data_IF_369728492275
#
_entry.id   IF_369728492275
#
_cell.length_a   1.000
_cell.length_b   1.000
_cell.length_c   1.000
_cell.angle_alpha   90.00
_cell.angle_beta   90.00
_cell.angle_gamma   90.00
#
_symmetry.space_group_name_H-M   'P 1'
#
loop_
_entity.id
_entity.type
_entity.pdbx_description
1 polymer ?
#
# COMPACT_ATOMS: atom_id res chain seq x y z
N UNK A 1 -14.83 6.31 -17.34
CA UNK A 1 -14.25 5.20 -18.14
C UNK A 1 -12.99 4.80 -16.87
N UNK A 2 -13.00 3.82 -16.84
CA UNK A 2 -12.13 3.28 -15.92
C UNK A 2 -11.03 1.94 -15.80
N UNK A 3 -9.80 2.40 -15.36
CA UNK A 3 -8.36 1.33 -15.26
C UNK A 3 -8.02 0.98 -13.54
N UNK A 4 -8.29 -0.15 -13.74
CA UNK A 4 -7.78 -1.16 -12.62
C UNK A 4 -6.08 -1.39 -12.76
N UNK A 5 -5.15 -1.09 -11.77
CA UNK A 5 -3.91 -1.49 -11.62
C UNK A 5 -3.78 -1.72 -10.40
N UNK A 6 -2.99 -2.46 -10.44
CA UNK A 6 -2.07 -4.01 -9.88
C UNK A 6 -1.03 -3.78 -10.16
N UNK A 7 -0.10 -3.17 -8.87
CA UNK A 7 1.46 -4.25 -9.21
C UNK A 7 1.53 -5.25 -8.22
N UNK A 8 2.20 -6.30 -9.00
CA UNK A 8 2.44 -7.61 -8.17
C UNK A 8 3.88 -8.15 -8.35
N UNK A 9 3.91 -8.87 -6.99
CA UNK A 9 5.48 -9.39 -6.99
C UNK A 9 5.10 -10.44 -5.95
N UNK A 10 5.61 -11.64 -6.48
CA UNK A 10 6.02 -12.97 -5.93
C UNK A 10 4.53 -13.59 -5.46
N UNK A 11 3.26 -12.80 -6.26
CA UNK A 11 1.99 -13.25 -5.15
C UNK A 11 0.82 -13.37 -6.34
N UNK A 12 0.04 -14.47 -6.36
CA UNK A 12 -1.14 -14.99 -7.19
C UNK A 12 -2.44 -13.97 -6.87
N UNK A 13 -2.62 -13.19 -7.84
CA UNK A 13 -3.73 -12.30 -7.54
C UNK A 13 -5.05 -12.45 -8.86
N UNK A 14 -5.13 -13.86 -9.28
CA UNK A 14 -6.15 -13.84 -10.02
C UNK A 14 -7.48 -13.62 -9.61
N UNK A 15 -7.64 -14.12 -8.53
CA UNK A 15 -8.76 -14.54 -7.70
C UNK A 15 -9.57 -12.80 -7.42
N UNK A 16 -7.96 -11.85 -7.05
CA UNK A 16 -8.65 -10.80 -7.14
C UNK A 16 -8.95 -9.94 -7.97
N UNK A 17 -8.55 -10.43 -9.23
CA UNK A 17 -8.70 -9.84 -10.74
C UNK A 17 -10.31 -10.31 -11.01
N UNK A 18 -10.21 -11.24 -10.82
CA UNK A 18 -11.60 -12.31 -11.08
C UNK A 18 -12.71 -11.82 -10.19
N UNK A 19 -12.73 -11.13 -9.17
CA UNK A 19 -13.98 -10.58 -8.33
C UNK A 19 -14.19 -8.89 -8.68
N UNK A 20 -12.78 -8.26 -8.83
CA UNK A 20 -13.17 -7.07 -9.50
C UNK A 20 -13.33 -6.73 -11.04
N UNK A 21 -13.34 -8.28 -11.71
CA UNK A 21 -13.96 -7.87 -13.19
C UNK A 21 -15.19 -8.23 -12.89
N UNK A 22 -15.76 -9.05 -12.31
CA UNK A 22 -17.17 -9.35 -12.14
C UNK A 22 -18.27 -8.24 -11.50
N UNK A 23 -17.55 -7.50 -10.94
CA UNK A 23 -17.84 -5.92 -10.85
C UNK A 23 -17.95 -4.80 -11.53
N UNK A 24 -16.64 -4.86 -12.13
CA UNK A 24 -16.47 -4.12 -13.58
C UNK A 24 -17.78 -4.35 -14.36
N UNK A 25 -18.21 -5.64 -14.63
CA UNK A 25 -19.13 -6.20 -15.89
C UNK A 25 -20.21 -5.00 -15.73
N UNK A 26 -20.51 -4.90 -14.12
CA UNK A 26 -21.89 -4.16 -13.58
C UNK A 26 -21.58 -2.90 -13.70
N UNK A 27 -21.02 -2.24 -14.16
CA UNK A 27 -20.54 -0.75 -14.21
C UNK A 27 -21.04 -0.62 -15.50
N UNK A 28 -21.74 0.46 -15.78
CA UNK A 28 -22.40 0.86 -17.50
C UNK A 28 -21.14 1.79 -18.19
N UNK A 29 -20.15 1.39 -18.23
CA UNK A 29 -18.83 2.36 -18.53
C UNK A 29 -17.67 0.97 -18.69
N UNK A 30 -17.06 1.43 -19.84
CA UNK A 30 -15.99 0.83 -20.34
C UNK A 30 -14.73 0.92 -19.24
N UNK A 31 -14.16 -0.52 -19.18
CA UNK A 31 -13.09 -0.54 -18.10
C UNK A 31 -12.05 -1.41 -18.82
N UNK A 32 -10.85 -1.66 -17.82
CA UNK A 32 -9.66 -1.86 -18.29
C UNK A 32 -8.97 -2.66 -16.84
N UNK A 33 -8.36 -3.86 -16.77
CA UNK A 33 -7.87 -4.48 -15.25
C UNK A 33 -6.24 -4.75 -15.87
N UNK A 34 -5.18 -3.89 -15.40
CA UNK A 34 -4.30 -4.34 -16.03
C UNK A 34 -3.13 -4.43 -14.44
N UNK A 35 -2.85 -5.59 -14.60
CA UNK A 35 -2.09 -6.11 -13.73
C UNK A 35 -0.19 -6.40 -14.36
N UNK A 36 1.00 -5.78 -13.58
CA UNK A 36 1.77 -5.60 -14.13
C UNK A 36 3.24 -6.40 -12.89
N UNK A 37 3.95 -7.35 -13.52
CA UNK A 37 4.32 -8.12 -12.22
C UNK A 37 5.80 -7.63 -12.83
N UNK A 38 6.61 -7.37 -11.12
CA UNK A 38 7.58 -6.92 -11.15
C UNK A 38 8.87 -7.91 -11.21
N UNK A 39 8.96 -8.52 -12.26
CA UNK A 39 9.93 -9.50 -12.41
C UNK A 39 10.02 -10.71 -10.95
N UNK A 40 8.53 -11.25 -10.88
CA UNK A 40 8.55 -12.55 -9.73
C UNK A 40 8.95 -13.85 -10.55
N UNK A 41 8.98 -14.90 -9.41
CA UNK A 41 9.60 -15.86 -9.72
C UNK A 41 8.31 -16.82 -10.61
N UNK A 42 9.30 -17.59 -11.82
CA UNK A 42 8.39 -18.29 -12.28
C UNK A 42 6.68 -19.16 -11.96
N UNK A 43 6.80 -19.76 -10.88
CA UNK A 43 5.47 -20.15 -9.88
C UNK A 43 4.50 -19.26 -10.21
N UNK A 44 4.67 -17.63 -9.78
CA UNK A 44 3.69 -16.92 -9.64
C UNK A 44 3.38 -16.72 -11.02
N UNK A 45 3.91 -16.32 -12.06
CA UNK A 45 4.40 -16.02 -13.35
C UNK A 45 3.17 -17.04 -13.79
N UNK A 46 3.56 -18.37 -13.69
CA UNK A 46 2.68 -19.19 -14.19
C UNK A 46 0.95 -19.48 -14.12
N UNK A 47 0.99 -18.75 -13.15
CA UNK A 47 -0.22 -18.76 -12.07
C UNK A 47 -1.19 -17.19 -12.70
N UNK A 48 -0.54 -16.44 -12.54
CA UNK A 48 -0.92 -15.04 -13.19
C UNK A 48 -1.52 -14.78 -14.13
N UNK A 49 -0.66 -15.70 -15.48
CA UNK A 49 -0.76 -15.89 -16.71
C UNK A 49 -2.51 -15.50 -17.06
N UNK A 50 -2.82 -16.97 -16.10
CA UNK A 50 -4.73 -17.14 -16.26
C UNK A 50 -5.03 -15.61 -16.42
N UNK A 51 -4.70 -14.09 -16.24
CA UNK A 51 -5.53 -13.32 -15.89
C UNK A 51 -5.47 -12.64 -17.27
N UNK A 52 -4.66 -13.06 -18.30
CA UNK A 52 -4.93 -12.74 -19.71
C UNK A 52 -6.21 -13.80 -20.08
N UNK A 53 -6.49 -14.60 -19.98
CA UNK A 53 -7.86 -15.36 -20.58
C UNK A 53 -9.06 -14.48 -20.07
N UNK A 54 -9.13 -13.37 -18.89
CA UNK A 54 -10.07 -12.92 -18.15
C UNK A 54 -10.49 -11.59 -19.07
N UNK A 55 -11.98 -11.27 -19.59
CA UNK A 55 -12.05 -10.36 -20.19
C UNK A 55 -11.81 -8.96 -19.60
N UNK A 56 -11.07 -8.17 -20.85
CA UNK A 56 -11.04 -6.60 -20.06
C UNK A 56 -9.68 -6.56 -19.26
N UNK A 57 -8.44 -7.86 -19.02
CA UNK A 57 -7.98 -7.97 -18.50
C UNK A 57 -6.34 -8.20 -18.89
N UNK A 58 -5.62 -7.61 -18.42
CA UNK A 58 -3.67 -7.94 -18.90
C UNK A 58 -2.83 -7.78 -17.90
N UNK A 59 -1.86 -9.44 -18.16
CA UNK A 59 -0.91 -9.13 -17.60
C UNK A 59 0.19 -8.93 -17.91
N UNK A 60 1.08 -8.60 -17.29
CA UNK A 60 2.30 -8.13 -17.97
C UNK A 60 3.59 -7.86 -16.96
N UNK A 61 4.43 -8.72 -17.57
CA UNK A 61 5.85 -9.48 -17.20
C UNK A 61 6.52 -8.26 -17.50
N UNK A 62 7.46 -7.61 -16.29
CA UNK A 62 8.59 -6.96 -16.55
C UNK A 62 9.79 -8.02 -16.34
N UNK A 63 11.02 -7.47 -17.10
CA UNK A 63 12.45 -8.31 -17.04
C UNK A 63 12.96 -8.21 -16.20
N UNK A 64 13.06 -7.36 -14.89
CA UNK A 64 13.77 -6.66 -13.84
C UNK A 64 12.57 -6.71 -12.84
N UNK A 65 13.15 -6.39 -11.61
CA UNK A 65 12.68 -5.20 -10.57
C UNK A 65 13.10 -4.40 -10.53
N UNK A 66 11.80 -3.55 -10.51
CA UNK A 66 11.88 -2.06 -10.77
C UNK A 66 11.50 -1.32 -9.69
N UNK A 67 10.48 -2.19 -8.68
CA UNK A 67 10.59 -1.41 -7.77
C UNK A 67 8.91 -0.95 -7.50
N UNK A 68 8.02 -0.48 -5.98
CA UNK A 68 6.96 -0.10 -6.01
C UNK A 68 6.73 1.28 -6.82
N UNK A 69 7.63 2.18 -6.70
CA UNK A 69 7.52 3.46 -7.64
C UNK A 69 7.26 3.57 -8.47
N UNK A 70 7.89 2.71 -9.19
CA UNK A 70 8.28 2.63 -10.80
C UNK A 70 6.89 1.92 -11.27
N UNK A 71 6.91 0.73 -10.69
CA UNK A 71 5.64 -0.20 -11.90
C UNK A 71 4.56 0.95 -11.29
N UNK A 72 4.04 1.29 -10.36
CA UNK A 72 2.72 2.53 -10.26
C UNK A 72 2.79 3.46 -11.25
N UNK A 73 4.03 3.83 -11.66
CA UNK A 73 4.21 4.72 -12.68
C UNK A 73 4.12 3.87 -13.99
N UNK A 74 4.67 3.09 -14.37
CA UNK A 74 4.68 2.49 -15.20
C UNK A 74 2.86 2.20 -15.85
N UNK A 75 2.63 1.31 -14.98
CA UNK A 75 0.87 1.33 -15.19
C UNK A 75 0.08 2.80 -14.72
N UNK A 76 0.67 3.55 -14.46
CA UNK A 76 -0.61 4.98 -14.55
C UNK A 76 -0.49 5.03 -16.23
N UNK A 77 1.13 5.08 -16.84
CA UNK A 77 1.22 5.33 -18.58
C UNK A 77 0.50 4.23 -18.96
N UNK A 78 0.86 3.57 -19.03
CA UNK A 78 0.09 2.24 -20.02
C UNK A 78 -2.02 2.72 -19.52
N UNK A 79 -2.18 2.64 -18.82
CA UNK A 79 -3.89 3.00 -18.53
C UNK A 79 -4.21 3.69 -19.43
N UNK A 80 -5.37 3.56 -20.15
CA UNK A 80 -6.37 3.93 -21.26
C UNK A 80 -7.80 5.57 -20.46
N UNK A 81 -7.89 5.01 -19.41
CA UNK A 81 -8.93 5.59 -19.32
C UNK A 81 -8.74 6.76 -18.04
N UNK A 82 -9.79 7.54 -18.40
CA UNK A 82 -9.83 8.90 -17.11
C UNK A 82 -9.74 8.47 -15.49
N UNK A 83 -9.86 7.68 -14.79
CA UNK A 83 -9.99 7.10 -13.64
C UNK A 83 -9.18 5.80 -13.55
N UNK A 84 -8.18 6.14 -12.26
CA UNK A 84 -7.21 4.82 -12.17
C UNK A 84 -7.57 4.93 -10.98
N UNK A 85 -7.90 3.34 -10.64
CA UNK A 85 -7.93 2.82 -8.97
C UNK A 85 -6.10 1.78 -9.18
N UNK A 86 -6.05 2.56 -7.87
CA UNK A 86 -4.74 1.38 -7.43
C UNK A 86 -4.68 0.72 -6.43
N UNK A 87 -4.76 -0.72 -6.32
CA UNK A 87 -4.51 -1.37 -5.26
C UNK A 87 -3.54 -2.12 -5.14
N UNK A 88 -2.87 -2.93 -3.89
CA UNK A 88 -2.03 -3.97 -3.82
C UNK A 88 -2.34 -5.42 -4.39
N UNK A 89 -1.61 -5.94 -4.90
CA UNK A 89 -2.10 -7.71 -5.53
C UNK A 89 -2.57 -8.52 -4.50
N UNK A 90 -1.87 -8.10 -2.76
CA UNK A 90 -2.34 -9.01 -1.87
C UNK A 90 -3.85 -8.69 -0.80
N UNK A 91 -4.96 -7.53 -1.80
CA UNK A 91 -5.79 -6.83 -1.19
C UNK A 91 -6.98 -8.59 -1.73
N UNK A 92 -7.94 -7.97 -0.86
CA UNK A 92 -9.26 -8.97 -1.19
C UNK A 92 -10.40 -7.79 -1.25
N UNK A 93 -11.17 -8.22 -1.96
CA UNK A 93 -12.39 -7.56 -1.91
C UNK A 93 -13.81 -7.58 -0.82
N UNK A 94 -14.04 -6.64 0.06
CA UNK A 94 -14.96 -7.03 1.27
C UNK A 94 -16.65 -6.80 0.88
N UNK A 95 -16.87 -5.86 -0.26
CA UNK A 95 -18.00 -5.82 -0.72
C UNK A 95 -18.54 -5.45 -2.49
N UNK A 96 -19.37 -5.78 -2.61
CA UNK A 96 -19.50 -6.53 -3.92
C UNK A 96 -20.00 -4.36 -4.20
N UNK A 97 -19.96 -3.72 -3.72
CA UNK A 97 -20.22 -2.88 -4.48
C UNK A 97 -19.36 -1.71 -4.57
N UNK A 98 -17.46 -2.42 -4.13
CA UNK A 98 -16.56 -1.31 -4.28
C UNK A 98 -16.30 -0.42 -5.21
N UNK A 99 -16.50 -1.13 -6.72
CA UNK A 99 -15.86 -0.15 -8.06
C UNK A 99 -17.04 0.78 -7.60
N UNK A 100 -18.40 0.32 -7.68
CA UNK A 100 -19.54 1.13 -8.03
C UNK A 100 -19.63 2.60 -6.54
N UNK A 101 -18.84 2.16 -5.86
CA UNK A 101 -18.87 3.15 -4.50
C UNK A 101 -17.95 4.54 -5.13
N UNK A 102 -16.92 3.59 -5.78
CA UNK A 102 -15.99 4.62 -6.44
C UNK A 102 -16.27 5.73 -7.66
N UNK A 103 -17.06 4.66 -8.55
CA UNK A 103 -17.75 5.65 -9.80
C UNK A 103 -18.45 6.81 -9.00
N UNK A 104 -19.34 6.38 -8.02
CA UNK A 104 -20.38 6.93 -7.33
C UNK A 104 -19.70 8.87 -7.01
N UNK A 105 -18.45 8.38 -6.03
CA UNK A 105 -17.92 9.53 -5.61
C UNK A 105 -16.74 9.99 -6.44
N UNK A 106 -16.53 9.81 -8.12
CA UNK A 106 -15.53 10.28 -8.91
C UNK A 106 -15.31 11.57 -9.17
N UNK A 107 -16.29 12.81 -9.52
CA UNK A 107 -15.95 13.82 -9.76
C UNK A 107 -16.26 14.63 -8.47
N UNK A 108 -16.03 14.17 -6.74
CA UNK A 108 -15.89 15.05 -6.04
C UNK A 108 -14.95 15.48 -5.63
N UNK A 109 -13.68 14.71 -5.83
CA UNK A 109 -11.88 14.68 -5.25
C UNK A 109 -11.15 14.64 -6.71
N UNK A 110 -10.18 14.87 -6.76
CA UNK A 110 -9.33 14.57 -7.78
C UNK A 110 -8.52 12.81 -7.19
N UNK A 111 -8.68 13.03 -6.01
CA UNK A 111 -7.88 11.41 -5.35
C UNK A 111 -8.61 10.80 -4.36
N UNK A 112 -9.04 10.07 -4.21
CA UNK A 112 -10.04 9.35 -3.85
C UNK A 112 -9.45 8.09 -2.82
N UNK A 113 -9.02 7.99 -1.33
CA UNK A 113 -8.66 6.58 -0.70
C UNK A 113 -9.81 6.06 0.22
N UNK A 114 -9.96 4.85 -0.06
CA UNK A 114 -10.94 3.79 0.11
C UNK A 114 -10.75 3.53 1.60
N UNK A 115 -9.25 3.32 1.87
CA UNK A 115 -9.30 2.80 3.29
C UNK A 115 -8.87 1.38 3.12
N UNK A 116 -8.57 0.72 4.04
CA UNK A 116 -8.30 -1.06 4.48
C UNK A 116 -8.57 -1.36 5.35
N UNK A 117 -9.08 -2.47 5.56
CA UNK A 117 -9.24 -3.72 6.99
C UNK A 117 -8.25 -4.57 6.73
N UNK A 118 -8.72 -5.06 7.66
CA UNK A 118 -7.27 -6.69 8.17
C UNK A 118 -8.37 -7.37 8.74
N UNK A 119 -7.91 -8.92 8.71
CA UNK A 119 -8.52 -10.06 9.03
C UNK A 119 -9.17 -10.12 10.20
N UNK A 120 -10.54 -10.21 10.97
CA UNK A 120 -11.18 -10.56 11.97
C UNK A 120 -10.39 -11.61 13.46
N UNK A 121 -9.81 -12.54 12.69
CA UNK A 121 -8.91 -13.54 13.40
C UNK A 121 -7.44 -13.46 13.23
N UNK A 122 -6.63 -13.85 14.01
CA UNK A 122 -5.40 -13.76 13.62
C UNK A 122 -5.05 -15.38 12.44
N UNK A 123 -4.58 -14.87 11.63
CA UNK A 123 -4.62 -16.17 10.54
C UNK A 123 -3.49 -16.81 11.04
N UNK A 124 -2.00 -16.64 11.46
CA UNK A 124 -1.33 -17.21 12.08
C UNK A 124 -0.14 -16.65 12.98
N UNK A 125 0.31 -17.41 14.36
CA UNK A 125 1.09 -16.67 15.22
C UNK A 125 2.14 -16.47 14.76
N UNK A 126 3.10 -16.89 13.02
CA UNK A 126 3.96 -16.38 12.04
C UNK A 126 3.78 -14.75 11.82
N UNK A 127 2.52 -14.33 11.80
CA UNK A 127 2.02 -12.97 11.97
C UNK A 127 1.49 -12.22 12.83
N UNK A 128 1.92 -12.61 14.11
CA UNK A 128 1.07 -11.69 15.24
C UNK A 128 1.80 -10.52 15.01
N UNK A 129 2.53 -10.31 15.13
CA UNK A 129 3.69 -8.87 15.25
C UNK A 129 2.48 -7.89 14.38
N UNK A 130 2.06 -8.17 12.74
CA UNK A 130 1.45 -7.36 11.96
C UNK A 130 0.07 -7.12 12.43
N UNK A 131 -0.52 -8.34 12.71
CA UNK A 131 -1.83 -8.55 12.72
C UNK A 131 -2.30 -7.68 13.83
N UNK A 132 -1.46 -7.56 15.23
CA UNK A 132 -1.93 -6.77 16.84
C UNK A 132 -1.45 -5.30 16.35
N UNK A 133 -0.33 -5.41 15.72
CA UNK A 133 0.10 -3.67 15.52
C UNK A 133 -1.23 -2.94 14.59
N UNK A 134 -1.78 -4.04 13.23
CA UNK A 134 -2.63 -3.16 12.04
C UNK A 134 -4.30 -2.96 13.12
N UNK A 135 -4.54 -3.98 13.86
CA UNK A 135 -5.94 -4.23 14.60
C UNK A 135 -5.79 -3.49 15.22
N UNK A 136 -4.88 -3.05 16.19
CA UNK A 136 -5.13 -1.59 17.22
C UNK A 136 -4.89 -0.26 16.71
N UNK A 137 -3.88 -0.08 15.20
CA UNK A 137 -4.66 1.01 15.14
C UNK A 137 -5.50 0.94 13.66
N UNK A 138 -6.38 0.59 13.49
CA UNK A 138 -7.90 -0.26 12.52
C UNK A 138 -9.12 1.30 13.02
N UNK A 139 -9.39 1.01 14.49
CA UNK A 139 -10.11 2.07 15.02
C UNK A 139 -10.01 3.75 14.95
N UNK A 140 -8.56 3.78 14.62
CA UNK A 140 -8.04 5.07 14.57
C UNK A 140 -7.95 5.46 12.79
N UNK A 141 -8.34 4.65 12.12
CA UNK A 141 -8.30 4.70 10.58
C UNK A 141 -9.79 5.08 9.60
N UNK A 142 -10.62 5.43 11.01
CA UNK A 142 -11.98 5.54 10.23
C UNK A 142 -12.12 6.73 8.73
N UNK A 143 -12.46 6.64 8.05
CA UNK A 143 -12.53 7.51 6.85
C UNK A 143 -12.62 9.21 7.27
N UNK A 144 -13.66 9.26 8.16
CA UNK A 144 -13.65 10.64 9.29
C UNK A 144 -12.16 10.96 9.87
N UNK A 145 -12.27 10.17 10.68
CA UNK A 145 -10.97 10.36 11.12
C UNK A 145 -9.43 10.54 10.14
N UNK A 146 -9.25 9.67 8.96
CA UNK A 146 -8.63 9.85 8.18
C UNK A 146 -8.52 11.87 7.38
N UNK A 147 -9.94 12.40 7.60
CA UNK A 147 -10.22 13.21 6.65
C UNK A 147 -9.48 14.27 7.82
N UNK A 148 -9.36 14.08 8.39
CA UNK A 148 -8.36 15.13 9.93
C UNK A 148 -6.99 15.63 9.57
N UNK A 149 -6.87 14.32 8.73
CA UNK A 149 -5.16 14.69 8.60
C UNK A 149 -4.76 13.72 7.22
N UNK A 150 -5.34 14.57 5.93
CA UNK A 150 -6.00 13.65 4.58
C UNK A 150 -4.44 13.13 4.05
N UNK A 151 -3.61 13.94 4.35
CA UNK A 151 -2.53 13.86 3.37
C UNK A 151 -1.79 12.90 4.43
N UNK A 152 -1.08 12.79 5.28
CA UNK A 152 -0.29 12.12 6.57
C UNK A 152 -1.22 10.75 6.38
N UNK A 153 -1.97 10.55 6.40
CA UNK A 153 -2.66 8.87 6.72
C UNK A 153 -2.75 8.39 5.00
N UNK A 154 -2.64 9.30 3.71
CA UNK A 154 -2.70 8.83 2.51
C UNK A 154 -1.77 7.32 1.96
N UNK A 155 -2.48 6.17 1.76
CA UNK A 155 -1.52 4.92 1.64
C UNK A 155 -2.49 4.50 0.37
N UNK A 156 -1.12 3.79 -0.67
CA UNK A 156 -1.29 3.48 -1.59
C UNK A 156 -2.00 2.28 -1.70
N UNK A 157 -2.28 1.63 -1.07
CA UNK A 157 -3.15 0.43 -0.99
C UNK A 157 -4.42 0.05 -1.63
N UNK A 158 -4.64 1.56 -1.56
CA UNK A 158 -6.20 1.77 -2.21
C UNK A 158 -6.77 2.95 -2.35
N UNK A 159 -6.82 3.40 -4.04
CA UNK A 159 -6.80 4.55 -3.82
C UNK A 159 -7.61 4.81 -5.40
N UNK A 160 -8.70 5.87 -5.28
CA UNK A 160 -8.76 6.27 -6.92
C UNK A 160 -8.62 7.69 -7.36
N UNK A 161 -7.51 8.16 -8.18
CA UNK A 161 -6.89 9.04 -9.01
C UNK A 161 -7.36 9.39 -10.25
N UNK A 162 -7.71 11.19 -10.93
CA UNK A 162 -7.46 10.68 -12.49
C UNK A 162 -6.19 11.00 -12.97
N UNK A 163 -6.28 10.32 -13.85
CA UNK A 163 -5.22 10.07 -14.81
C UNK A 163 -4.49 11.22 -15.30
N UNK A 164 -4.96 12.57 -15.45
CA UNK A 164 -4.57 13.55 -15.67
C UNK A 164 -3.35 14.61 -14.70
N UNK A 165 -4.03 13.94 -13.22
CA UNK A 165 -3.43 14.28 -12.30
C UNK A 165 -2.01 13.60 -11.88
N UNK A 166 -2.33 12.15 -12.06
CA UNK A 166 -1.31 11.58 -11.74
C UNK A 166 -0.14 11.16 -12.44
N UNK A 167 -0.51 10.95 -13.84
CA UNK A 167 0.61 11.59 -14.45
C UNK A 167 1.07 13.28 -14.73
N UNK A 168 0.92 14.22 -14.45
CA UNK A 168 1.46 15.41 -13.55
C UNK A 168 2.10 15.19 -12.31
N UNK A 169 1.73 14.17 -11.68
CA UNK A 169 2.56 13.88 -10.54
C UNK A 169 2.75 12.35 -9.93
N UNK A 170 3.73 11.89 -10.88
CA UNK A 170 4.03 10.77 -10.70
C UNK A 170 4.70 10.32 -8.96
N UNK A 171 5.04 9.13 -8.72
CA UNK A 171 5.32 8.81 -7.62
C UNK A 171 7.32 8.72 -7.84
N UNK A 172 7.60 9.19 -7.07
CA UNK A 172 9.32 9.40 -6.76
C UNK A 172 9.76 8.16 -6.77
N UNK A 173 10.62 8.11 -8.24
CA UNK A 173 11.02 6.97 -8.37
C UNK A 173 12.92 6.70 -7.73
N UNK A 174 13.10 8.10 -7.44
CA UNK A 174 14.42 7.66 -6.06
C UNK A 174 14.18 6.92 -4.95
N UNK A 175 13.22 6.64 -4.73
CA UNK A 175 12.45 5.54 -3.39
C UNK A 175 13.11 4.35 -3.99
N UNK A 176 14.32 3.26 -3.99
CA UNK A 176 14.54 2.34 -4.30
C UNK A 176 14.04 1.49 -3.24
N UNK A 177 14.07 1.81 -2.09
CA UNK A 177 13.89 1.18 -1.09
C UNK A 177 12.30 0.91 -0.06
N UNK A 178 12.26 -0.05 0.72
CA UNK A 178 10.98 -0.01 1.20
C UNK A 178 10.56 1.45 2.07
N UNK A 179 9.14 2.00 1.94
CA UNK A 179 8.61 2.59 2.78
C UNK A 179 8.66 3.98 2.01
N UNK A 180 7.83 4.46 2.84
CA UNK A 180 7.33 6.48 2.87
C UNK A 180 7.12 6.77 1.50
N UNK A 181 6.80 6.02 0.25
CA UNK A 181 6.65 6.38 -1.05
C UNK A 181 5.24 7.01 -1.38
N UNK A 182 4.06 6.45 -0.33
CA UNK A 182 2.80 6.79 0.01
C UNK A 182 2.93 8.28 0.89
N UNK A 183 3.71 8.10 1.63
CA UNK A 183 3.88 9.41 2.64
C UNK A 183 4.32 11.13 1.66
N UNK A 184 5.42 10.07 0.90
CA UNK A 184 6.40 11.37 -0.44
C UNK A 184 5.09 11.74 -1.38
N UNK A 185 4.65 10.89 -1.84
CA UNK A 185 3.20 10.88 -2.76
C UNK A 185 2.36 12.06 -2.11
N UNK A 186 1.51 11.89 -0.92
CA UNK A 186 0.86 12.58 -0.23
C UNK A 186 0.93 14.25 0.09
N UNK A 187 2.07 14.16 0.39
CA UNK A 187 3.14 15.56 0.76
C UNK A 187 3.03 16.09 -0.95
N UNK A 188 2.98 15.22 -1.92
CA UNK A 188 3.49 16.00 -3.32
C UNK A 188 1.89 16.67 -3.64
N UNK A 189 0.56 15.52 -3.19
CA UNK A 189 -0.34 15.93 -3.74
C UNK A 189 -0.90 17.68 -2.42
N UNK A 190 -0.79 17.35 -1.18
CA UNK A 190 -0.56 18.34 -0.57
C UNK A 190 -0.24 20.03 -1.02
N UNK A 191 1.61 19.91 -1.32
CA UNK A 191 2.44 21.09 -2.31
C UNK A 191 1.24 21.43 -3.31
N UNK A 192 1.00 20.91 -4.58
CA UNK A 192 0.09 20.81 -5.22
C UNK A 192 -1.94 21.28 -5.35
N UNK A 193 -1.84 21.14 -3.37
CA UNK A 193 -2.89 21.70 -3.64
C UNK A 193 -4.38 20.58 -3.97
N UNK A 194 -4.02 19.74 -3.72
CA UNK A 194 -4.49 18.31 -4.96
C UNK A 194 -5.66 17.60 -3.74
N UNK A 195 -7.03 17.67 -3.72
CA UNK A 195 -7.44 17.49 -2.75
C UNK A 195 -7.35 15.99 -2.40
N UNK A 196 -7.58 15.42 -1.51
CA UNK A 196 -8.01 14.06 -1.33
C UNK A 196 -8.78 13.76 -0.19
N UNK A 197 -10.21 13.21 -1.11
CA UNK A 197 -11.77 12.45 -0.27
C UNK A 197 -11.22 11.09 0.21
N UNK A 198 -11.58 10.68 1.11
CA UNK A 198 -11.41 10.09 2.56
C UNK A 198 -12.54 9.23 2.58
N UNK A 199 -13.49 8.10 1.86
CA UNK A 199 -14.15 7.25 2.06
C UNK A 199 -14.34 6.09 2.46
N UNK A 200 -15.77 5.38 3.10
CA UNK A 200 -15.91 4.05 3.68
C UNK A 200 -15.82 3.04 2.51
N UNK A 201 -14.77 2.68 1.84
CA UNK A 201 -15.07 2.08 0.84
C UNK A 201 -13.59 1.08 0.85
N UNK A 202 -13.31 0.12 2.31
CA UNK A 202 -11.86 -0.67 2.58
C UNK A 202 -11.80 -2.24 1.05
N UNK A 203 -10.63 -1.93 1.14
CA UNK A 203 -9.89 -3.54 1.01
C UNK A 203 -9.68 -4.41 2.12
N UNK A 204 -9.40 -5.58 2.37
CA UNK A 204 -8.94 -6.69 2.99
C UNK A 204 -7.42 -6.68 2.63
N UNK A 205 -6.42 -6.38 3.47
CA UNK A 205 -5.57 -6.78 3.67
C UNK A 205 -5.32 -8.35 4.18
N UNK A 206 -4.59 -8.91 3.06
CA UNK A 206 -4.49 -10.72 2.99
C UNK A 206 -2.85 -10.87 2.82
N UNK A 207 -1.85 -10.08 3.07
CA UNK A 207 -0.95 -9.91 3.08
C UNK A 207 0.06 -9.64 4.52
N UNK A 208 -0.64 -10.07 5.45
CA UNK A 208 0.14 -9.61 6.57
C UNK A 208 1.54 -10.33 6.52
N UNK A 209 2.55 -9.26 6.87
CA UNK A 209 3.90 -9.90 7.46
C UNK A 209 4.26 -10.48 8.08
N UNK A 210 5.17 -11.84 8.04
CA UNK A 210 5.43 -12.40 9.09
C UNK A 210 6.07 -11.30 9.99
N UNK A 211 6.47 -11.82 11.54
CA UNK A 211 7.50 -11.38 12.52
C UNK A 211 8.36 -10.67 11.96
N UNK A 212 9.20 -11.68 11.41
CA UNK A 212 10.73 -11.45 10.50
C UNK A 212 10.76 -10.39 9.28
N UNK A 213 9.93 -10.56 8.58
CA UNK A 213 9.42 -9.62 7.45
C UNK A 213 9.04 -7.85 8.35
N UNK A 214 8.32 -8.15 9.10
CA UNK A 214 7.70 -6.69 10.00
C UNK A 214 9.25 -6.11 10.52
N UNK A 215 10.20 -6.81 10.74
CA UNK A 215 11.33 -6.11 11.47
C UNK A 215 12.15 -5.81 10.40
N UNK A 216 12.89 -6.73 9.51
CA UNK A 216 13.01 -6.47 7.90
C UNK A 216 12.48 -5.61 7.59
N UNK A 217 11.82 -5.26 6.82
CA UNK A 217 10.86 -4.20 6.73
C UNK A 217 10.81 -2.80 7.21
N UNK A 218 11.01 -2.83 8.81
CA UNK A 218 11.04 -1.84 9.93
C UNK A 218 12.36 -1.00 9.46
N UNK A 219 13.32 -2.04 9.22
CA UNK A 219 14.90 -1.76 9.26
C UNK A 219 14.99 -1.17 8.12
N UNK A 220 14.62 -1.58 7.17
CA UNK A 220 14.99 -0.66 5.87
C UNK A 220 14.13 0.54 5.38
N UNK A 221 12.78 0.52 5.97
CA UNK A 221 11.99 1.59 6.34
C UNK A 221 12.80 2.85 6.95
N UNK A 222 12.87 2.44 8.17
CA UNK A 222 14.36 3.45 8.58
C UNK A 222 15.39 3.76 8.13
N UNK A 223 16.18 2.98 7.45
CA UNK A 223 16.82 3.44 5.90
C UNK A 223 16.50 4.23 5.23
N UNK A 224 15.26 4.08 4.40
CA UNK A 224 14.65 5.57 3.87
C UNK A 224 14.24 6.41 4.61
N UNK A 225 13.52 6.97 5.40
CA UNK A 225 13.42 7.97 6.33
C UNK A 225 14.57 8.41 6.52
N UNK A 226 15.82 7.90 7.10
CA UNK A 226 16.97 9.04 7.11
C UNK A 226 17.49 9.06 5.71
N UNK A 227 17.44 8.56 4.66
CA UNK A 227 17.99 9.37 3.58
C UNK A 227 17.07 10.02 3.05
N UNK A 228 15.86 10.20 3.21
CA UNK A 228 14.68 10.84 2.65
C UNK A 228 14.45 12.07 3.70
N UNK A 229 15.30 12.39 4.83
CA UNK A 229 15.10 13.14 6.13
C UNK A 229 14.58 14.38 6.00
N UNK A 230 15.06 14.97 4.92
CA UNK A 230 15.09 16.59 5.40
C UNK A 230 13.65 16.68 4.07
N UNK A 231 13.08 16.00 3.39
CA UNK A 231 11.92 15.63 2.66
C UNK A 231 10.92 15.19 3.54
N UNK A 232 10.39 14.69 4.85
CA UNK A 232 9.88 13.79 5.70
C UNK A 232 9.78 14.01 6.81
N UNK A 233 10.65 15.42 7.93
CA UNK A 233 11.31 16.26 8.81
C UNK A 233 9.93 16.38 9.33
N UNK A 234 8.88 17.16 8.70
CA UNK A 234 7.67 18.03 9.19
C UNK A 234 6.77 17.11 9.06
N UNK A 235 6.36 15.78 8.40
CA UNK A 235 5.56 14.98 9.07
C UNK A 235 6.03 13.79 9.61
N UNK A 236 7.47 13.22 9.96
CA UNK A 236 7.29 12.05 10.63
C UNK A 236 7.38 12.28 12.17
N UNK A 237 7.12 11.51 13.10
CA UNK A 237 6.94 11.22 14.60
C UNK A 237 7.84 11.13 14.83
N UNK A 238 9.04 9.66 14.08
CA UNK A 238 10.16 9.26 13.86
C UNK A 238 11.31 9.88 14.18
N UNK A 239 10.87 11.30 12.85
CA UNK A 239 12.08 11.85 13.17
C UNK A 239 12.30 12.99 14.36
N UNK A 240 10.85 13.54 14.92
CA UNK A 240 11.36 13.99 15.52
C UNK A 240 11.28 13.40 17.24
N UNK A 241 11.02 12.16 17.13
CA UNK A 241 11.27 11.48 18.25
C UNK A 241 13.14 11.07 18.54
N UNK A 242 13.45 10.53 17.04
CA UNK A 242 14.85 10.82 17.05
C UNK A 242 15.57 12.31 17.74
N UNK A 243 15.65 13.47 17.04
CA UNK A 243 15.80 14.58 17.43
C UNK A 243 15.53 14.82 18.80
N UNK A 244 14.81 14.25 19.60
CA UNK A 244 14.38 14.29 20.89
C UNK A 244 15.29 13.34 21.58
N UNK A 245 15.73 12.49 21.32
CA UNK A 245 16.54 11.10 21.86
C UNK A 245 18.13 11.69 22.06
N UNK A 246 18.73 12.18 20.37
CA UNK A 246 20.04 12.84 20.47
C UNK A 246 20.17 14.11 21.65
N UNK A 247 19.29 14.84 21.71
CA UNK A 247 19.48 16.23 23.04
C UNK A 247 19.59 15.49 23.69
N UNK A 248 18.60 14.48 24.01
CA UNK A 248 18.83 14.07 25.73
C UNK A 248 20.25 13.32 25.73
N UNK A 249 20.87 13.35 24.34
CA UNK A 249 22.27 12.19 24.50
C UNK A 249 21.14 10.73 24.73
N UNK A 250 20.21 10.18 24.59
CA UNK A 250 19.69 8.96 24.69
C UNK A 250 19.98 7.76 23.41
N UNK A 251 20.71 7.80 22.54
CA UNK A 251 20.82 7.64 21.14
C UNK A 251 21.34 6.30 22.14
N UNK A 252 22.39 6.19 22.02
CA UNK A 252 23.30 4.68 22.89
C UNK A 252 22.34 3.84 23.22
N UNK A 253 21.79 4.04 24.12
CA UNK A 253 21.12 3.23 25.45
C UNK A 253 19.73 2.81 24.52
N UNK A 254 19.02 3.35 23.50
CA UNK A 254 18.16 2.47 22.50
C UNK A 254 18.87 2.05 21.30
N UNK A 255 19.92 2.43 21.17
CA UNK A 255 20.97 1.51 19.86
C UNK A 255 21.07 -0.19 20.93
N UNK A 256 21.58 0.05 22.21
CA UNK A 256 22.01 -1.26 23.15
C UNK A 256 20.40 -1.79 23.03
N UNK A 257 19.37 -1.41 23.64
CA UNK A 257 18.08 -2.25 23.51
C UNK A 257 17.93 -2.90 22.87
N UNK A 258 17.78 -1.85 21.58
CA UNK A 258 17.27 -2.46 19.95
C UNK A 258 18.42 -3.67 19.84
N UNK A 259 19.79 -4.01 19.91
CA UNK A 259 20.66 -4.96 19.63
C UNK A 259 20.37 -6.32 20.60
N UNK A 260 19.80 -5.62 22.07
CA UNK A 260 19.19 -7.28 22.77
C UNK A 260 18.14 -7.51 22.72
N UNK A 261 17.10 -7.14 22.11
CA UNK A 261 15.60 -7.15 21.59
C UNK A 261 15.67 -8.00 19.97
N UNK A 262 16.81 -7.36 18.96
CA UNK A 262 16.75 -8.08 17.82
C UNK A 262 16.83 -9.52 17.54
N UNK A 263 18.19 -10.10 18.24
CA UNK A 263 17.82 -11.67 18.33
C UNK A 263 16.66 -12.60 19.03
N UNK A 264 15.93 -11.79 19.82
CA UNK A 264 14.66 -12.28 20.43
C UNK A 264 13.23 -12.17 19.36
N UNK A 265 13.27 -11.71 18.33
CA UNK A 265 11.91 -11.13 17.67
C UNK A 265 12.81 -12.46 16.90
N UNK A 266 13.82 -12.16 16.18
CA UNK A 266 14.26 -13.20 14.77
C UNK A 266 14.03 -14.98 15.14
N UNK A 267 14.29 -15.27 16.60
CA UNK A 267 13.97 -16.58 17.31
C UNK A 267 12.33 -16.76 17.54
N UNK A 268 11.70 -16.36 17.01
CA UNK A 268 10.01 -16.03 17.28
C UNK A 268 10.09 -15.88 18.96
N UNK A 269 10.96 -15.73 19.91
CA UNK A 269 11.02 -15.94 21.61
C UNK A 269 9.34 -14.91 21.94
N UNK A 270 9.11 -13.50 21.28
CA UNK A 270 8.11 -13.41 21.26
C UNK A 270 6.50 -13.44 20.72
N UNK A 271 6.70 -14.22 19.78
CA UNK A 271 5.51 -15.10 19.24
C UNK A 271 5.20 -16.34 19.85
N UNK A 272 5.65 -16.80 20.73
CA UNK A 272 5.32 -18.12 21.58
C UNK A 272 4.50 -17.89 22.85
N UNK A 273 4.39 -16.40 23.56
CA UNK A 273 3.28 -16.54 24.28
C UNK A 273 2.13 -16.25 24.23
N UNK A 274 1.19 -17.21 24.62
CA UNK A 274 -0.23 -17.13 23.97
C UNK A 274 -1.47 -16.00 24.65
N UNK A 275 -1.05 -14.95 25.16
CA UNK A 275 -1.16 -13.55 25.89
C UNK A 275 -0.51 -12.67 26.18
N UNK A 276 0.24 -11.92 24.89
CA UNK A 276 0.77 -11.09 24.04
C UNK A 276 -0.38 -10.52 22.77
#
# INVERSE_FOLDING_TARGET
MLSILIPTYNYVCVKLVTDLQQQAERLECPYEILVADDASEDAFKRENRKINGIPNCKYIELQENVGRSRIRNILGCLARYDYLIFMDCDASVVSNEFLSRYMAVRNAAEVVYGGLVHPEQLPSPKVSLAFFYEKHAEPHFTAEKRALHPYKVFRTFNFMILRETFLKHPFDETITHYGHEDTLFGLVLKKEGIKILHIDNPLMNCGLDTNLDVLLKTEESLRTLYMHSEKLKDCSEILRLYGLLRDMHLLRSVSFLYHLCRPMIRRNLLGKHPNL
#
